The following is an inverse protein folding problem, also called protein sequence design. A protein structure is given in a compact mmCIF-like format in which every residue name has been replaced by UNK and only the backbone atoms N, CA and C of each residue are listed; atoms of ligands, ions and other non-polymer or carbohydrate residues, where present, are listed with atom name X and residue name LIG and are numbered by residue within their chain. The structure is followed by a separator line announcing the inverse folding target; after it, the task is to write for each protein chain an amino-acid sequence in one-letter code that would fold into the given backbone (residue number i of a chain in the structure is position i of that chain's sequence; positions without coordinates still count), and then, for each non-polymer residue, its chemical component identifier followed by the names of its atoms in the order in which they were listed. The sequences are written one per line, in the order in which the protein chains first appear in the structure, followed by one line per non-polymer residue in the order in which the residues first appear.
data_IF_959600943682
#
_entry.id   IF_959600943682
#
_cell.length_a   1.000
_cell.length_b   1.000
_cell.length_c   1.000
_cell.angle_alpha   90.00
_cell.angle_beta   90.00
_cell.angle_gamma   90.00
#
_symmetry.space_group_name_H-M   'P 1'
#
loop_
_entity.id
_entity.type
_entity.pdbx_description
1 polymer ?
#
# COMPACT_ATOMS: atom_id res chain seq x y z
N UNK A 1 -19.86 13.38 -7.79
CA UNK A 1 -20.73 12.67 -6.56
C UNK A 1 -20.97 11.93 -7.54
N UNK A 2 -20.43 11.02 -8.27
CA UNK A 2 -21.70 9.47 -8.70
C UNK A 2 -22.49 8.29 -7.67
N UNK A 3 -23.44 8.57 -8.41
CA UNK A 3 -24.52 7.79 -7.89
C UNK A 3 -24.01 6.61 -7.10
N UNK A 4 -23.86 5.92 -5.81
CA UNK A 4 -23.52 4.78 -4.72
C UNK A 4 -25.04 4.12 -5.50
N UNK A 5 -25.17 3.12 -6.65
CA UNK A 5 -26.22 2.57 -7.01
C UNK A 5 -26.44 1.74 -5.39
N UNK A 6 -27.77 2.17 -4.59
CA UNK A 6 -27.85 0.83 -3.83
C UNK A 6 -28.27 0.01 -4.35
N UNK A 7 -27.54 -1.05 -4.79
CA UNK A 7 -28.10 -2.83 -5.49
C UNK A 7 -28.81 -3.08 -4.31
N UNK A 8 -29.86 -3.56 -4.58
CA UNK A 8 -30.51 -4.24 -3.87
C UNK A 8 -30.44 -5.46 -3.17
N UNK A 9 -31.01 -6.31 -2.48
CA UNK A 9 -30.38 -7.16 -1.41
C UNK A 9 -30.16 -8.83 -2.63
N UNK A 10 -31.79 -8.62 -3.46
CA UNK A 10 -30.95 -9.93 -3.73
C UNK A 10 -30.43 -10.16 -5.53
N UNK A 11 -30.55 -8.39 -5.96
CA UNK A 11 -29.18 -8.29 -6.84
C UNK A 11 -28.08 -9.01 -6.43
N UNK A 12 -27.63 -8.19 -5.65
CA UNK A 12 -26.23 -8.62 -4.76
C UNK A 12 -25.99 -10.10 -4.45
N UNK A 13 -27.15 -10.59 -4.20
CA UNK A 13 -26.84 -12.30 -4.18
C UNK A 13 -26.68 -12.78 -5.04
N UNK A 14 -27.30 -12.56 -6.42
CA UNK A 14 -27.20 -12.73 -7.39
C UNK A 14 -25.77 -13.33 -8.32
N UNK A 15 -25.24 -11.45 -7.46
CA UNK A 15 -24.06 -11.73 -8.35
C UNK A 15 -23.20 -11.86 -7.58
N UNK A 16 -23.34 -12.36 -6.39
CA UNK A 16 -22.33 -12.40 -5.49
C UNK A 16 -22.01 -14.24 -5.92
N UNK A 17 -23.12 -15.08 -6.32
CA UNK A 17 -23.52 -16.70 -6.44
C UNK A 17 -22.62 -17.05 -8.39
N UNK A 18 -23.39 -15.72 -9.11
CA UNK A 18 -22.98 -16.09 -10.53
C UNK A 18 -21.59 -15.76 -11.07
N UNK A 19 -20.71 -15.17 -10.28
CA UNK A 19 -19.28 -15.05 -10.95
C UNK A 19 -18.36 -15.89 -10.17
N UNK A 20 -18.12 -16.40 -11.46
CA UNK A 20 -17.31 -17.66 -11.36
C UNK A 20 -15.65 -17.68 -11.63
N UNK A 21 -15.30 -16.92 -10.18
CA UNK A 21 -13.74 -16.22 -10.52
C UNK A 21 -12.55 -17.49 -10.25
N UNK A 22 -11.82 -17.48 -11.42
CA UNK A 22 -10.71 -18.64 -11.46
C UNK A 22 -10.13 -18.57 -10.08
N UNK A 23 -9.77 -17.56 -9.84
CA UNK A 23 -8.80 -17.61 -8.62
C UNK A 23 -9.44 -16.60 -7.36
N UNK A 24 -9.52 -16.91 -6.16
CA UNK A 24 -9.94 -15.94 -4.79
C UNK A 24 -9.40 -14.76 -4.65
N UNK A 25 -8.16 -13.96 -5.85
CA UNK A 25 -7.41 -12.94 -5.57
C UNK A 25 -8.29 -11.96 -6.87
N UNK A 26 -8.74 -12.61 -7.91
CA UNK A 26 -9.48 -11.97 -9.03
C UNK A 26 -10.83 -11.74 -8.16
N UNK A 27 -11.25 -12.24 -7.74
CA UNK A 27 -12.74 -11.79 -7.09
C UNK A 27 -12.79 -10.50 -5.30
N UNK A 28 -11.56 -10.46 -5.21
CA UNK A 28 -11.24 -9.43 -4.39
C UNK A 28 -10.62 -7.83 -5.11
N UNK A 29 -10.11 -8.37 -6.13
CA UNK A 29 -9.45 -7.45 -7.43
C UNK A 29 -10.93 -6.75 -8.00
N UNK A 30 -12.04 -7.27 -8.24
CA UNK A 30 -12.84 -7.10 -9.09
C UNK A 30 -13.74 -6.08 -7.87
N UNK A 31 -13.72 -5.87 -6.65
CA UNK A 31 -14.16 -4.73 -5.75
C UNK A 31 -13.59 -3.58 -6.03
N UNK A 32 -12.19 -3.99 -6.09
CA UNK A 32 -11.50 -2.70 -6.52
C UNK A 32 -11.51 -1.82 -7.49
N UNK A 33 -12.07 -2.90 -8.80
CA UNK A 33 -12.51 -2.19 -9.85
C UNK A 33 -13.65 -1.30 -9.98
N UNK A 34 -14.19 -1.75 -9.16
CA UNK A 34 -15.48 -0.64 -9.38
C UNK A 34 -14.58 0.91 -8.81
N UNK A 35 -14.00 0.77 -8.29
CA UNK A 35 -12.94 2.38 -8.07
C UNK A 35 -11.74 2.51 -8.73
N UNK A 36 -11.97 2.02 -10.21
CA UNK A 36 -10.89 2.23 -11.00
C UNK A 36 -10.56 3.44 -11.44
N UNK A 37 -11.23 4.45 -11.46
CA UNK A 37 -11.11 5.82 -11.67
C UNK A 37 -10.09 6.60 -10.33
N UNK A 38 -10.58 6.19 -9.54
CA UNK A 38 -9.97 6.92 -8.00
C UNK A 38 -8.88 6.16 -7.75
N UNK A 39 -9.01 4.78 -8.11
CA UNK A 39 -7.71 4.41 -8.22
C UNK A 39 -6.19 4.43 -8.93
N UNK A 40 -6.94 5.13 -10.47
CA UNK A 40 -5.98 5.33 -11.02
C UNK A 40 -5.83 6.65 -11.23
N UNK A 41 -6.50 7.41 -9.95
CA UNK A 41 -5.99 9.10 -9.76
C UNK A 41 -4.72 8.78 -8.58
N UNK A 42 -5.12 7.90 -7.48
CA UNK A 42 -4.41 7.55 -6.59
C UNK A 42 -2.99 7.13 -6.95
N UNK A 43 -2.66 6.43 -8.04
CA UNK A 43 -2.02 5.69 -8.78
C UNK A 43 -0.78 6.97 -9.54
N UNK A 44 -1.88 7.73 -10.32
CA UNK A 44 -0.59 9.11 -10.94
C UNK A 44 0.01 9.93 -9.90
N UNK A 45 -1.16 10.23 -8.61
CA UNK A 45 -0.35 11.35 -7.73
C UNK A 45 0.69 10.39 -6.96
N UNK A 46 0.52 8.96 -6.76
CA UNK A 46 2.06 8.64 -6.21
C UNK A 46 3.14 8.69 -7.07
N UNK A 47 2.94 8.73 -8.28
CA UNK A 47 4.27 8.84 -9.25
C UNK A 47 4.38 10.53 -9.13
N UNK A 48 3.85 11.31 -9.40
CA UNK A 48 4.16 12.85 -9.19
C UNK A 48 4.90 13.00 -8.50
N UNK A 49 3.98 12.17 -6.80
CA UNK A 49 5.00 12.58 -5.91
C UNK A 49 5.87 11.98 -5.12
N UNK A 50 6.35 10.62 -6.03
CA UNK A 50 7.96 9.86 -6.41
C UNK A 50 8.64 10.87 -7.08
N UNK A 51 8.60 11.51 -8.17
CA UNK A 51 9.21 12.28 -9.01
C UNK A 51 9.73 13.52 -7.80
N UNK A 52 8.34 14.19 -7.31
CA UNK A 52 8.89 15.07 -6.63
C UNK A 52 9.58 15.09 -5.38
N UNK A 53 9.63 13.78 -4.68
CA UNK A 53 10.50 13.02 -3.81
C UNK A 53 11.81 13.62 -3.73
N UNK A 54 12.14 12.44 -5.52
CA UNK A 54 13.62 12.70 -5.74
C UNK A 54 13.94 13.61 -6.28
N UNK A 55 13.56 15.00 -5.90
CA UNK A 55 14.41 16.29 -6.37
C UNK A 55 14.94 17.05 -5.04
N UNK A 56 14.70 16.31 -3.87
CA UNK A 56 15.39 16.33 -2.44
C UNK A 56 17.10 15.82 -2.73
N UNK A 57 17.25 14.48 -2.85
CA UNK A 57 18.13 14.00 -3.29
C UNK A 57 18.89 14.81 -3.74
N UNK A 58 18.40 15.13 -5.22
CA UNK A 58 19.04 16.15 -6.63
C UNK A 58 19.11 17.24 -5.75
N UNK A 59 18.70 18.11 -5.31
CA UNK A 59 19.02 19.63 -4.56
C UNK A 59 20.23 19.09 -3.75
N UNK A 60 20.49 18.58 -2.82
CA UNK A 60 20.92 18.61 -1.81
C UNK A 60 22.58 18.74 -2.46
N UNK A 61 22.98 17.93 -3.19
CA UNK A 61 23.72 18.37 -3.66
C UNK A 61 24.61 19.61 -4.49
N UNK A 62 23.98 20.30 -5.06
CA UNK A 62 24.36 21.47 -5.68
C UNK A 62 23.89 22.62 -3.89
N UNK A 63 23.47 22.24 -3.34
CA UNK A 63 23.37 23.18 -1.92
C UNK A 63 24.75 22.67 -1.00
N UNK A 64 25.24 21.41 -1.17
CA UNK A 64 26.73 21.73 -0.56
C UNK A 64 27.36 21.99 -1.30
N UNK A 65 27.70 22.06 -2.50
CA UNK A 65 28.66 22.77 -3.42
C UNK A 65 28.53 24.28 -3.41
N UNK A 66 27.74 24.89 -2.60
CA UNK A 66 27.45 26.29 -2.61
C UNK A 66 28.28 26.03 -0.82
N UNK A 67 28.15 25.30 0.21
CA UNK A 67 28.51 25.12 1.39
C UNK A 67 30.37 24.81 1.44
N UNK A 68 30.95 23.79 0.34
CA UNK A 68 31.71 23.91 0.58
C UNK A 68 32.94 24.39 -0.24
N UNK A 69 32.71 24.97 -1.62
CA UNK A 69 33.30 26.06 -2.87
C UNK A 69 33.45 27.42 -1.88
N UNK A 70 34.26 28.26 -1.20
CA UNK A 70 34.47 29.55 -0.60
C UNK A 70 34.43 30.80 -1.51
N UNK A 71 34.37 30.06 -3.17
CA UNK A 71 34.16 31.55 -3.87
C UNK A 71 32.99 31.64 -4.31
N UNK A 72 31.86 30.68 -3.32
CA UNK A 72 30.30 30.96 -3.95
C UNK A 72 29.89 32.14 -2.11
N UNK A 73 29.21 33.09 -3.01
CA UNK A 73 28.67 33.41 -1.64
C UNK A 73 27.81 32.60 -0.65
N UNK A 74 27.58 32.47 0.54
CA UNK A 74 26.56 31.75 1.10
C UNK A 74 25.15 32.45 0.99
N UNK A 75 25.05 33.57 0.76
CA UNK A 75 23.90 33.98 0.73
C UNK A 75 23.10 33.25 -0.65
N UNK A 76 24.46 32.53 -1.62
CA UNK A 76 22.89 31.65 -2.47
C UNK A 76 22.81 30.62 -2.22
N UNK A 77 22.67 30.15 -0.94
CA UNK A 77 22.00 29.16 -0.77
C UNK A 77 20.73 28.85 -0.22
N UNK A 78 20.22 30.69 0.46
CA UNK A 78 19.18 30.52 0.26
C UNK A 78 17.99 30.10 -0.39
N UNK A 79 18.13 30.78 -2.01
CA UNK A 79 16.63 30.03 -2.96
C UNK A 79 17.26 29.28 -2.94
N UNK A 80 18.27 27.99 -2.78
CA UNK A 80 18.50 26.58 -3.04
C UNK A 80 17.27 26.25 -1.88
N UNK A 81 17.51 26.51 -0.32
CA UNK A 81 16.53 26.00 0.49
C UNK A 81 15.26 26.50 0.24
N UNK A 82 14.74 27.29 0.34
CA UNK A 82 14.01 27.74 -0.12
C UNK A 82 13.16 27.11 -1.21
N UNK A 83 13.70 26.51 -2.42
CA UNK A 83 12.70 25.72 -3.67
C UNK A 83 12.57 24.32 -2.78
N UNK A 84 14.06 23.85 -2.41
CA UNK A 84 14.00 22.48 -1.32
C UNK A 84 12.40 22.59 -0.59
N UNK A 85 12.06 23.79 0.43
CA UNK A 85 10.97 23.81 1.28
C UNK A 85 9.61 23.53 0.43
N UNK A 86 9.83 24.36 -0.86
CA UNK A 86 8.62 24.99 -1.29
C UNK A 86 8.26 23.43 -1.68
N UNK A 87 9.15 22.93 -2.48
CA UNK A 87 8.77 21.15 -3.28
C UNK A 87 8.58 20.37 -2.09
N UNK A 88 9.35 20.40 -0.85
CA UNK A 88 9.20 19.29 0.20
C UNK A 88 7.29 19.41 0.86
N UNK A 89 6.86 21.09 0.69
CA UNK A 89 5.63 21.08 1.37
C UNK A 89 4.69 21.25 0.09
N UNK A 90 4.61 20.74 -0.89
CA UNK A 90 3.85 20.39 -1.86
C UNK A 90 3.58 18.65 -2.01
N UNK A 91 4.94 18.33 -1.90
CA UNK A 91 5.25 16.49 -1.53
C UNK A 91 4.29 16.06 -0.62
N UNK A 92 4.37 16.94 0.67
CA UNK A 92 3.84 16.48 1.67
C UNK A 92 1.96 16.62 2.04
N UNK A 93 1.75 18.08 0.84
CA UNK A 93 0.40 18.42 0.52
C UNK A 93 -0.08 17.16 0.08
N UNK A 94 0.38 16.24 -1.18
CA UNK A 94 -0.18 15.40 -1.86
C UNK A 94 0.28 14.12 -0.97
N UNK A 95 0.74 13.86 -0.57
CA UNK A 95 1.03 12.77 0.86
C UNK A 95 -0.26 12.59 1.45
N UNK A 96 -0.76 13.69 1.90
CA UNK A 96 -1.88 14.07 2.81
C UNK A 96 -2.97 13.41 1.88
N UNK A 97 -3.34 14.53 0.69
CA UNK A 97 -4.49 14.01 -0.06
C UNK A 97 -4.29 12.25 -0.57
N UNK A 98 -3.20 12.05 -1.33
CA UNK A 98 -2.73 10.33 -1.12
C UNK A 98 -3.40 9.48 -0.22
N UNK A 99 -3.20 9.75 1.02
CA UNK A 99 -3.53 8.72 1.92
C UNK A 99 -5.21 9.09 2.25
N UNK A 100 -5.32 9.91 2.56
CA UNK A 100 -7.00 10.73 2.63
C UNK A 100 -8.00 9.80 1.46
N UNK A 101 -7.35 10.12 0.21
CA UNK A 101 -8.13 9.41 -1.03
C UNK A 101 -8.26 7.50 -0.70
N UNK A 102 -6.99 7.28 -0.50
CA UNK A 102 -6.95 5.57 0.39
C UNK A 102 -7.55 5.30 1.34
N UNK A 103 -7.73 5.82 2.01
CA UNK A 103 -8.62 5.34 3.49
C UNK A 103 -10.15 5.03 2.96
N UNK A 104 -10.44 6.59 2.42
CA UNK A 104 -11.70 6.95 1.59
C UNK A 104 -12.10 5.65 0.47
N UNK A 105 -11.34 5.61 -0.33
CA UNK A 105 -11.81 4.62 -1.10
C UNK A 105 -11.38 2.80 -0.68
N UNK A 106 -11.08 2.55 0.32
CA UNK A 106 -10.83 1.51 1.14
C UNK A 106 -11.97 1.08 2.01
N UNK A 107 -12.58 2.36 2.93
CA UNK A 107 -13.46 2.00 3.74
C UNK A 107 -14.76 1.68 2.77
N UNK A 108 -15.17 2.15 1.80
CA UNK A 108 -16.09 1.81 0.24
C UNK A 108 -16.00 0.40 0.28
N UNK A 109 -14.45 -0.23 -0.11
CA UNK A 109 -14.54 -1.28 -0.32
C UNK A 109 -14.85 -2.17 0.31
N UNK A 110 -14.53 -2.01 1.88
CA UNK A 110 -14.92 -3.31 2.64
C UNK A 110 -16.39 -2.99 2.88
N UNK A 111 -16.99 -1.67 3.20
CA UNK A 111 -18.14 -1.66 3.53
C UNK A 111 -19.74 -2.36 2.47
N UNK A 112 -18.76 -2.43 1.08
CA UNK A 112 -18.96 -3.31 0.11
C UNK A 112 -19.03 -4.82 0.42
N UNK A 113 -17.94 -4.76 0.78
CA UNK A 113 -17.72 -6.42 1.01
C UNK A 113 -18.03 -7.04 2.22
N UNK A 114 -18.56 -6.26 3.25
CA UNK A 114 -18.79 -6.64 4.52
C UNK A 114 -19.93 -6.84 4.19
N UNK A 115 -21.19 -6.01 3.78
CA UNK A 115 -22.47 -6.32 3.24
C UNK A 115 -22.96 -6.87 2.91
N UNK A 116 -22.31 -7.84 1.47
CA UNK A 116 -22.04 -8.98 0.24
C UNK A 116 -22.07 -9.88 1.60
N UNK A 117 -20.84 -9.99 1.97
CA UNK A 117 -20.78 -11.51 3.24
C UNK A 117 -22.13 -11.61 4.30
N UNK A 118 -22.21 -10.17 4.63
CA UNK A 118 -23.49 -10.50 5.54
C UNK A 118 -24.67 -10.71 5.08
N UNK A 119 -25.14 -10.72 3.92
CA UNK A 119 -26.65 -11.15 3.19
C UNK A 119 -26.34 -12.45 2.71
N UNK A 120 -24.63 -12.76 2.39
CA UNK A 120 -24.86 -14.43 2.26
C UNK A 120 -25.01 -15.48 3.19
N UNK A 121 -24.71 -15.26 4.56
CA UNK A 121 -24.43 -15.25 6.18
C UNK A 121 -26.43 -15.37 6.26
N UNK A 122 -26.80 -14.25 6.10
CA UNK A 122 -28.58 -14.29 6.33
C UNK A 122 -29.30 -15.33 5.49
N UNK A 123 -29.09 -15.69 4.36
CA UNK A 123 -29.57 -16.92 3.83
C UNK A 123 -29.19 -18.39 3.64
N UNK A 124 -28.11 -18.52 4.71
CA UNK A 124 -27.75 -19.81 5.31
C UNK A 124 -28.83 -20.64 5.83
N UNK A 125 -28.79 -21.96 5.57
CA UNK A 125 -29.95 -22.77 5.94
C UNK A 125 -29.50 -22.75 7.83
N UNK A 126 -30.62 -22.97 8.37
CA UNK A 126 -30.47 -22.73 10.34
C UNK A 126 -29.78 -24.13 10.20
N UNK A 127 -29.80 -24.92 9.81
CA UNK A 127 -29.08 -26.19 10.18
C UNK A 127 -27.49 -26.04 10.09
N UNK A 128 -27.22 -25.14 9.07
CA UNK A 128 -25.87 -25.22 8.86
C UNK A 128 -25.35 -24.27 9.97
N UNK A 129 -25.80 -23.06 10.32
CA UNK A 129 -25.51 -21.85 11.17
C UNK A 129 -25.85 -22.77 13.02
N UNK A 130 -26.33 -23.48 13.02
CA UNK A 130 -26.14 -24.36 14.29
C UNK A 130 -25.52 -25.43 14.61
N UNK A 131 -24.22 -25.77 12.94
CA UNK A 131 -23.43 -26.57 13.44
C UNK A 131 -22.18 -25.48 13.28
N UNK A 132 -22.09 -24.72 12.42
CA UNK A 132 -21.48 -23.35 12.70
C UNK A 132 -21.29 -21.98 13.19
N UNK A 133 -20.89 -21.89 14.73
CA UNK A 133 -21.12 -20.74 15.63
C UNK A 133 -21.05 -19.93 14.97
N UNK A 134 -22.11 -19.20 14.73
CA UNK A 134 -22.17 -17.78 13.97
C UNK A 134 -21.31 -16.42 13.98
N UNK A 135 -21.07 -16.38 15.75
CA UNK A 135 -20.13 -15.53 16.29
C UNK A 135 -18.71 -15.40 15.98
N UNK A 136 -18.10 -16.64 15.59
CA UNK A 136 -17.35 -17.38 15.44
C UNK A 136 -16.81 -17.10 13.94
N UNK A 137 -17.94 -17.45 13.05
CA UNK A 137 -17.84 -17.48 11.20
C UNK A 137 -18.08 -15.74 11.43
N UNK A 138 -18.89 -14.52 12.46
CA UNK A 138 -18.53 -13.47 11.97
C UNK A 138 -16.92 -12.92 12.33
N UNK A 139 -16.82 -13.12 13.15
CA UNK A 139 -15.49 -12.81 13.35
C UNK A 139 -14.29 -13.25 12.98
N UNK A 140 -13.80 -14.04 12.43
CA UNK A 140 -12.99 -14.45 11.40
C UNK A 140 -13.36 -14.03 9.82
N UNK A 141 -14.54 -13.67 9.04
CA UNK A 141 -14.80 -13.17 8.48
C UNK A 141 -14.33 -11.73 8.71
N UNK A 142 -14.73 -11.03 9.45
CA UNK A 142 -13.87 -9.76 10.14
C UNK A 142 -13.04 -9.67 9.62
N UNK A 143 -12.30 -10.27 10.42
CA UNK A 143 -10.89 -10.27 10.77
C UNK A 143 -10.15 -10.51 9.12
N UNK A 144 -10.85 -11.50 8.30
CA UNK A 144 -10.00 -11.66 6.47
C UNK A 144 -10.65 -10.76 5.98
N UNK A 145 -11.48 -10.35 6.14
CA UNK A 145 -11.82 -8.71 5.39
C UNK A 145 -10.87 -7.41 5.67
N UNK A 146 -10.29 -7.66 7.13
CA UNK A 146 -9.51 -6.51 7.58
C UNK A 146 -7.81 -6.31 7.09
N UNK A 147 -7.40 -7.66 7.12
CA UNK A 147 -6.41 -8.11 6.60
C UNK A 147 -6.23 -7.77 5.21
N UNK A 148 -7.65 -8.15 4.11
CA UNK A 148 -7.38 -7.85 3.02
C UNK A 148 -7.70 -6.36 2.54
N UNK A 149 -8.41 -5.49 3.58
CA UNK A 149 -8.29 -4.28 3.61
C UNK A 149 -6.87 -3.54 3.54
N UNK A 150 -6.44 -4.23 4.71
CA UNK A 150 -4.84 -3.47 5.07
C UNK A 150 -4.08 -3.99 3.76
N UNK A 151 -4.01 -5.38 3.29
CA UNK A 151 -3.13 -5.16 1.89
C UNK A 151 -3.50 -4.60 0.09
N UNK A 152 -4.73 -4.30 0.54
CA UNK A 152 -5.49 -3.48 -0.87
C UNK A 152 -5.33 -1.87 -0.74
N UNK A 153 -5.58 -1.62 0.64
CA UNK A 153 -5.08 0.00 0.73
C UNK A 153 -3.76 0.44 1.10
N UNK A 154 -2.89 -0.07 1.93
CA UNK A 154 -1.90 0.16 1.71
C UNK A 154 -0.71 -0.58 1.30
N UNK A 155 -0.64 -1.80 1.13
CA UNK A 155 0.63 -2.20 1.27
C UNK A 155 0.53 -2.68 -0.49
N UNK A 156 -0.64 -3.03 -1.47
CA UNK A 156 -0.32 -3.06 -2.31
C UNK A 156 -0.10 -1.67 -3.47
N UNK A 157 -0.74 -0.42 -2.91
CA UNK A 157 -0.44 0.62 -3.37
C UNK A 157 1.24 1.31 -3.27
N UNK A 158 1.95 0.91 -2.07
CA UNK A 158 3.09 1.01 -1.42
C UNK A 158 3.74 0.67 -2.10
N UNK A 159 3.59 -0.75 -2.43
CA UNK A 159 4.34 -1.58 -3.48
C UNK A 159 4.56 -1.10 -4.82
N UNK A 160 3.53 -1.03 -5.02
CA UNK A 160 3.45 -0.14 -6.66
C UNK A 160 4.74 1.29 -6.48
N UNK A 161 4.34 1.95 -5.43
CA UNK A 161 4.83 3.38 -5.56
C UNK A 161 6.72 3.00 -5.76
N UNK A 162 6.83 1.92 -4.05
CA UNK A 162 8.15 2.04 -3.62
C UNK A 162 9.14 0.89 -5.31
N UNK A 163 8.62 0.25 -6.09
CA UNK A 163 9.13 -0.30 -7.18
C UNK A 163 9.12 1.14 -8.58
N UNK A 164 8.13 2.02 -8.32
CA UNK A 164 8.24 3.39 -9.04
C UNK A 164 9.15 4.06 -8.74
N UNK A 165 8.99 4.50 -7.66
CA UNK A 165 10.48 5.12 -6.42
C UNK A 165 12.09 4.75 -6.83
N UNK A 166 11.86 3.25 -6.53
CA UNK A 166 12.95 2.64 -6.65
C UNK A 166 13.40 2.43 -8.42
N UNK A 167 12.78 2.49 -9.07
CA UNK A 167 13.44 2.38 -10.84
C UNK A 167 13.83 4.27 -11.11
N UNK A 168 12.87 4.72 -10.52
CA UNK A 168 12.79 6.43 -11.28
C UNK A 168 14.44 6.62 -10.19
N UNK A 169 14.53 6.28 -9.27
CA UNK A 169 15.92 6.53 -8.33
C UNK A 169 16.98 6.17 -9.13
N UNK A 170 16.66 4.82 -9.37
CA UNK A 170 17.98 4.10 -10.40
C UNK A 170 18.04 4.95 -11.19
N UNK A 171 17.07 5.13 -12.58
CA UNK A 171 17.63 5.72 -13.38
C UNK A 171 18.24 7.43 -13.34
N UNK A 172 18.01 8.00 -12.18
CA UNK A 172 18.49 9.02 -12.12
C UNK A 172 19.77 9.02 -11.07
N UNK A 173 20.23 8.10 -11.19
CA UNK A 173 21.48 7.62 -10.02
C UNK A 173 22.26 7.27 -11.75
N UNK A 174 21.82 6.74 -12.37
CA UNK A 174 22.71 6.32 -13.82
C UNK A 174 23.12 7.36 -14.62
N UNK A 175 22.23 8.44 -14.56
CA UNK A 175 22.78 9.57 -15.50
C UNK A 175 23.77 10.75 -14.47
N UNK A 176 23.29 10.74 -13.35
CA UNK A 176 24.25 11.27 -12.27
C UNK A 176 25.83 10.85 -12.43
N UNK A 177 25.96 9.46 -12.23
CA UNK A 177 27.21 8.87 -12.37
C UNK A 177 26.72 7.02 -12.36
N UNK A 178 26.90 6.84 -13.37
CA UNK A 178 27.51 5.31 -14.08
C UNK A 178 28.12 4.58 -13.18
N UNK A 179 29.43 4.95 -12.51
CA UNK A 179 29.79 3.68 -11.42
C UNK A 179 29.23 3.78 -9.81
N UNK A 180 28.76 4.34 -9.34
CA UNK A 180 28.29 4.40 -8.46
C UNK A 180 26.80 3.43 -8.71
N UNK A 181 25.95 3.92 -9.76
CA UNK A 181 24.69 3.09 -10.10
C UNK A 181 25.39 1.39 -9.88
N UNK A 182 25.88 1.19 -10.30
CA UNK A 182 26.35 -0.37 -10.52
C UNK A 182 27.19 -0.79 -9.40
N UNK A 183 27.75 -0.13 -8.31
CA UNK A 183 27.89 -0.59 -7.34
C UNK A 183 26.62 -0.31 -6.20
N UNK A 184 25.38 0.22 -6.37
CA UNK A 184 24.65 0.26 -5.62
C UNK A 184 23.56 -1.45 -6.44
N UNK A 185 23.74 -1.55 -7.88
CA UNK A 185 22.76 -2.67 -8.41
C UNK A 185 23.75 -3.83 -7.83
N UNK A 186 24.50 -3.88 -7.38
CA UNK A 186 25.39 -5.00 -7.16
C UNK A 186 25.21 -5.27 -5.51
N UNK A 187 25.13 -4.00 -4.68
CA UNK A 187 24.54 -4.62 -3.45
C UNK A 187 23.34 -4.69 -2.88
N UNK A 188 22.55 -4.59 -3.86
CA UNK A 188 20.97 -4.71 -3.86
C UNK A 188 20.95 -6.02 -3.22
N UNK A 189 21.42 -7.06 -4.56
CA UNK A 189 20.85 -8.02 -4.18
C UNK A 189 21.13 -9.12 -3.32
N UNK A 190 22.58 -8.26 -2.67
CA UNK A 190 23.29 -8.93 -1.77
C UNK A 190 22.38 -9.07 -0.46
N UNK A 191 22.15 -7.59 -0.14
CA UNK A 191 20.58 -6.98 0.66
C UNK A 191 20.11 -7.80 0.63
N UNK A 192 19.16 -8.05 -0.57
CA UNK A 192 18.19 -8.41 -0.15
C UNK A 192 17.98 -10.27 -0.36
N UNK A 193 19.01 -10.88 -0.39
CA UNK A 193 19.28 -12.38 -0.20
C UNK A 193 19.76 -12.65 1.12
N UNK A 194 20.06 -11.39 1.74
CA UNK A 194 20.24 -11.51 3.29
C UNK A 194 19.52 -11.04 4.28
N UNK A 195 18.61 -10.49 4.01
CA UNK A 195 17.14 -10.14 4.47
C UNK A 195 16.73 -11.36 3.89
N UNK A 196 15.95 -12.51 2.90
CA UNK A 196 15.25 -13.38 2.55
C UNK A 196 15.65 -14.42 3.88
N UNK A 197 17.61 -14.48 3.76
CA UNK A 197 17.97 -15.35 4.92
C UNK A 197 16.96 -15.19 6.34
N UNK A 198 17.63 -14.24 6.84
CA UNK A 198 16.88 -13.77 8.05
C UNK A 198 15.48 -13.38 7.97
N UNK A 199 14.69 -13.12 7.08
CA UNK A 199 13.16 -13.69 7.23
C UNK A 199 12.69 -15.24 7.49
N UNK A 200 13.26 -15.81 7.08
CA UNK A 200 13.57 -17.13 6.79
C UNK A 200 13.33 -17.86 7.92
N UNK A 201 14.86 -17.24 8.79
CA UNK A 201 15.08 -17.86 10.35
C UNK A 201 14.20 -17.00 11.45
N UNK A 202 13.80 -16.21 11.25
CA UNK A 202 12.47 -14.83 11.50
C UNK A 202 11.43 -16.06 12.41
N UNK A 203 11.30 -16.35 10.88
CA UNK A 203 9.40 -17.22 10.66
C UNK A 203 9.28 -17.87 11.64
N UNK A 204 10.59 -19.10 12.22
CA UNK A 204 9.75 -19.94 12.96
C UNK A 204 9.52 -19.74 14.58
N UNK A 205 10.80 -18.52 14.61
CA UNK A 205 10.95 -17.99 15.97
C UNK A 205 9.06 -17.62 16.06
N UNK A 206 8.89 -16.73 15.70
CA UNK A 206 7.17 -16.10 15.80
C UNK A 206 6.62 -17.04 15.71
N UNK A 207 6.22 -17.77 15.25
CA UNK A 207 5.34 -18.62 14.76
C UNK A 207 5.63 -19.24 16.58
N UNK A 208 6.41 -19.71 17.06
CA UNK A 208 6.85 -20.59 18.56
C UNK A 208 6.27 -19.79 19.54
N UNK A 209 6.74 -18.18 19.34
CA UNK A 209 6.34 -17.29 20.20
C UNK A 209 4.73 -17.40 20.54
N UNK A 210 3.79 -17.14 19.28
CA UNK A 210 2.77 -16.93 19.12
C UNK A 210 2.01 -18.53 19.61
N UNK A 211 2.36 -19.60 19.59
CA UNK A 211 2.14 -20.78 20.07
C UNK A 211 2.14 -20.56 21.35
N UNK A 212 3.42 -20.41 22.20
CA UNK A 212 3.29 -20.05 23.84
C UNK A 212 2.77 -19.15 23.96
N UNK A 213 2.08 -18.13 23.24
CA UNK A 213 1.59 -16.96 24.19
C UNK A 213 0.20 -17.63 24.35
N UNK A 214 -0.37 -18.41 23.03
CA UNK A 214 -1.73 -19.28 23.02
C UNK A 214 -1.40 -20.27 24.73
N UNK A 215 -1.02 -21.01 24.62
CA UNK A 215 -0.81 -21.95 25.57
C UNK A 215 -1.10 -21.05 27.23
N UNK A 216 -0.59 -20.24 27.13
CA UNK A 216 -0.40 -19.35 28.16
C UNK A 216 -1.44 -19.06 29.10
N UNK A 217 -2.67 -18.20 27.71
CA UNK A 217 -3.81 -17.72 27.75
C UNK A 217 -4.81 -18.42 28.01
N UNK A 218 -4.61 -20.18 27.40
CA UNK A 218 -5.45 -20.93 28.16
C UNK A 218 -5.36 -21.79 28.91
N UNK A 219 -4.51 -21.29 30.17
CA UNK A 219 -4.32 -21.48 31.45
C UNK A 219 -5.01 -20.62 32.69
#
# INVERSE_FOLDING_TARGET
MEKVKHIGFQERREKFLNINYKTPLKQILSYLWEYKKLFRVILTLGIVQSILFLTFPLLIGPALDVLVNPSIPIGNIFPVFITILIIQSIVGILFGLRIYSNRWIGANVIYNLRNDLFSTIQVMSWSWLDENKTGDLISRTTSDVNLLKEFLQNNFQLFIRQCVTFFLSLVILFFINFQLAFFVLIISPVLFYTLLMFRRKLRPIFKKSRETYAKITHT
#
